data_IF_836296086937
#
_entry.id   IF_836296086937
#
_cell.length_a   1.000
_cell.length_b   1.000
_cell.length_c   1.000
_cell.angle_alpha   90.00
_cell.angle_beta   90.00
_cell.angle_gamma   90.00
#
_symmetry.space_group_name_H-M   'P 1'
#
loop_
_entity.id
_entity.type
_entity.pdbx_description
1 polymer ?
#
# COMPACT_ATOMS: atom_id res chain seq x y z
N UNK A 1 -9.54 -4.66 21.15
CA UNK A 1 -8.34 -3.66 19.69
C UNK A 1 -7.92 -2.75 20.71
N UNK A 2 -6.88 -2.74 21.59
CA UNK A 2 -6.23 -1.29 21.63
C UNK A 2 -6.40 -0.35 20.55
N UNK A 3 -6.46 1.03 20.89
CA UNK A 3 -6.53 1.96 19.93
C UNK A 3 -5.61 2.25 18.66
N UNK A 4 -4.79 1.54 19.49
CA UNK A 4 -3.40 1.16 18.80
C UNK A 4 -3.48 0.60 16.94
N UNK A 5 -3.48 -0.86 17.67
CA UNK A 5 -3.86 -1.49 16.22
C UNK A 5 -4.79 -1.34 15.51
N UNK A 6 -6.00 -0.35 15.98
CA UNK A 6 -7.27 0.12 15.18
C UNK A 6 -6.85 1.00 13.98
N UNK A 7 -5.57 2.04 14.74
CA UNK A 7 -5.12 3.45 13.56
C UNK A 7 -3.92 2.45 12.87
N UNK A 8 -3.82 1.45 12.65
CA UNK A 8 -2.31 0.81 12.02
C UNK A 8 -3.37 -0.31 11.06
N UNK A 9 -4.41 -0.60 11.51
CA UNK A 9 -5.44 -0.94 10.49
C UNK A 9 -5.73 -0.43 9.57
N UNK A 10 -6.52 1.06 10.07
CA UNK A 10 -6.86 1.56 8.82
C UNK A 10 -5.71 2.35 7.99
N UNK A 11 -4.95 2.57 8.89
CA UNK A 11 -3.58 3.13 7.88
C UNK A 11 -3.40 2.25 6.91
N UNK A 12 -2.90 0.73 7.25
CA UNK A 12 -2.63 -0.47 6.30
C UNK A 12 -3.70 -0.16 4.93
N UNK A 13 -4.94 -0.01 5.19
CA UNK A 13 -5.65 -0.16 4.47
C UNK A 13 -6.00 1.15 3.64
N UNK A 14 -5.30 2.47 3.76
CA UNK A 14 -5.13 3.37 2.98
C UNK A 14 -4.03 3.48 2.34
N UNK A 15 -2.89 2.47 2.80
CA UNK A 15 -2.09 1.88 1.71
C UNK A 15 -2.23 1.07 0.80
N UNK A 16 -2.96 0.26 0.92
CA UNK A 16 -3.82 -0.69 0.20
C UNK A 16 -4.33 0.26 -1.38
N UNK A 17 -5.23 0.54 -0.68
CA UNK A 17 -5.81 2.08 -1.79
C UNK A 17 -4.95 2.42 -2.19
N UNK A 18 -4.27 3.23 -2.14
CA UNK A 18 -3.30 4.27 -2.36
C UNK A 18 -2.31 2.99 -3.41
N UNK A 19 -1.66 1.67 -3.38
CA UNK A 19 -1.56 0.96 -4.15
C UNK A 19 -1.82 0.67 -5.63
N UNK A 20 -3.09 0.06 -5.10
CA UNK A 20 -4.08 -0.12 -6.34
C UNK A 20 -4.61 1.19 -7.33
N UNK A 21 -4.57 2.40 -6.63
CA UNK A 21 -4.72 3.46 -7.73
C UNK A 21 -3.25 3.80 -7.99
N UNK A 22 -2.17 3.70 -7.68
CA UNK A 22 -1.05 3.79 -8.39
C UNK A 22 -1.01 2.66 -9.48
N UNK A 23 -1.16 1.64 -9.48
CA UNK A 23 -1.25 0.30 -10.43
C UNK A 23 -2.35 0.87 -11.27
N UNK A 24 -3.41 1.17 -11.24
CA UNK A 24 -4.32 1.95 -12.34
C UNK A 24 -3.77 3.07 -13.25
N UNK A 25 -3.15 3.86 -12.60
CA UNK A 25 -2.51 5.07 -13.19
C UNK A 25 -1.43 4.51 -13.72
N UNK A 26 -0.41 3.18 -13.35
CA UNK A 26 0.43 2.62 -14.12
C UNK A 26 -0.08 2.40 -15.69
N UNK A 27 -1.12 1.62 -15.34
CA UNK A 27 -1.91 0.85 -16.68
C UNK A 27 -1.79 2.23 -17.78
N UNK A 28 -2.43 3.27 -16.87
CA UNK A 28 -3.02 4.13 -18.09
C UNK A 28 -1.77 5.10 -18.35
N UNK A 29 -0.69 4.91 -18.01
CA UNK A 29 0.55 6.15 -18.23
C UNK A 29 1.25 5.75 -19.69
N UNK A 30 1.70 5.66 -20.60
CA UNK A 30 2.40 5.14 -21.80
C UNK A 30 4.16 5.54 -21.55
N UNK A 31 4.23 6.37 -20.78
CA UNK A 31 5.97 6.78 -20.78
C UNK A 31 6.61 5.83 -19.56
N UNK A 32 7.68 4.78 -20.68
CA UNK A 32 8.49 3.78 -19.99
C UNK A 32 8.99 4.51 -18.70
N UNK A 33 10.07 5.28 -18.58
CA UNK A 33 10.42 6.09 -17.09
C UNK A 33 9.57 6.31 -16.23
N UNK A 34 8.31 6.63 -16.00
CA UNK A 34 7.54 6.75 -15.15
C UNK A 34 7.17 5.20 -14.86
N UNK A 35 7.17 4.70 -15.39
CA UNK A 35 6.62 3.31 -14.99
C UNK A 35 6.91 2.26 -14.28
N UNK A 36 8.94 2.45 -14.30
CA UNK A 36 9.51 1.84 -13.08
C UNK A 36 9.35 2.27 -12.48
N UNK A 37 9.53 3.78 -12.07
CA UNK A 37 9.29 4.71 -10.15
C UNK A 37 7.98 4.44 -10.11
N UNK A 38 7.23 4.27 -10.96
CA UNK A 38 5.72 4.48 -10.11
C UNK A 38 5.52 2.54 -9.78
N UNK A 39 5.89 1.16 -10.75
CA UNK A 39 6.27 -0.01 -10.12
C UNK A 39 6.86 -0.24 -8.46
N UNK A 40 7.90 0.87 -8.39
CA UNK A 40 8.99 0.64 -7.48
C UNK A 40 7.64 1.58 -6.26
N UNK A 41 7.22 2.19 -6.23
CA UNK A 41 6.17 3.30 -5.80
C UNK A 41 4.75 2.02 -5.29
N UNK A 42 4.13 1.34 -6.04
CA UNK A 42 3.54 0.48 -5.86
C UNK A 42 4.21 -1.27 -4.91
N UNK A 43 5.04 -1.51 -5.46
CA UNK A 43 5.64 -2.51 -4.75
C UNK A 43 5.74 -2.12 -3.29
N UNK A 44 6.43 -0.64 -3.24
CA UNK A 44 6.76 -0.40 -1.47
C UNK A 44 5.32 -0.68 -0.79
N UNK A 45 4.06 0.58 -1.20
CA UNK A 45 2.82 0.71 -0.87
C UNK A 45 2.47 -0.65 -0.89
N UNK A 46 2.30 -1.86 -1.53
CA UNK A 46 1.89 -3.11 -1.36
C UNK A 46 2.18 -3.65 -0.12
N UNK A 47 3.74 -3.46 -0.22
CA UNK A 47 4.65 -4.18 1.50
C UNK A 47 3.67 -3.77 2.77
N UNK A 48 4.00 -2.36 2.46
CA UNK A 48 3.52 -1.71 3.44
C UNK A 48 2.24 -1.77 4.60
N UNK A 49 1.63 -2.18 3.41
CA UNK A 49 -0.14 -2.18 3.36
C UNK A 49 0.12 -3.63 4.03
N UNK A 50 0.53 -4.64 3.21
CA UNK A 50 0.78 -6.41 3.79
C UNK A 50 1.05 -6.59 5.34
N UNK A 51 2.40 -5.76 5.72
CA UNK A 51 3.02 -5.69 6.66
C UNK A 51 2.04 -5.17 7.95
N UNK A 52 1.40 -4.06 7.66
CA UNK A 52 0.63 -3.50 8.67
C UNK A 52 -0.57 -3.89 9.15
N UNK A 53 -0.85 -4.89 7.96
CA UNK A 53 -2.43 -6.19 8.32
C UNK A 53 -1.60 -6.89 9.24
N UNK A 54 -0.41 -7.53 8.93
CA UNK A 54 0.16 -8.80 9.93
C UNK A 54 0.49 -8.54 10.83
N UNK A 55 1.14 -7.33 11.02
CA UNK A 55 1.33 -6.40 12.26
C UNK A 55 -0.32 -6.06 13.41
N UNK A 56 -1.06 -5.81 12.44
CA UNK A 56 -2.26 -6.13 13.28
C UNK A 56 -3.00 -7.42 13.60
N UNK A 57 -2.83 -8.51 12.96
CA UNK A 57 -3.20 -9.44 12.92
C UNK A 57 -2.26 -10.36 14.28
N UNK A 58 -0.93 -10.20 14.51
CA UNK A 58 -0.22 -10.79 14.90
C UNK A 58 -0.13 -10.46 16.69
N UNK A 59 -0.48 -9.02 16.44
CA UNK A 59 -0.45 -8.35 17.94
C UNK A 59 -1.83 -7.48 18.56
N UNK A 60 -3.21 -8.18 17.79
CA UNK A 60 -4.41 -7.42 18.02
C UNK A 60 -4.75 -8.36 18.83
#
# INVERSE_FOLDING_TARGET
MSLHFMIVFWLSLIFLICGIISLIFYKLKDTQQTKESLLGLTVMLIIFGVVGILFTIIFS
#
